data_IF_506074553140
#
_entry.id   IF_506074553140
#
_cell.length_a   1.000
_cell.length_b   1.000
_cell.length_c   1.000
_cell.angle_alpha   90.00
_cell.angle_beta   90.00
_cell.angle_gamma   90.00
#
_symmetry.space_group_name_H-M   'P 1'
#
loop_
_entity.id
_entity.type
_entity.pdbx_description
1 polymer ?
#
# COMPACT_ATOMS: atom_id res chain seq x y z
N UNK A 1 23.90 -7.95 11.65
CA UNK A 1 25.13 -8.95 10.23
C UNK A 1 26.00 -7.58 10.51
N UNK A 2 26.32 -6.70 10.24
CA UNK A 2 27.16 -5.95 10.01
C UNK A 2 28.62 -5.67 11.20
N UNK A 3 28.32 -6.16 12.54
CA UNK A 3 29.34 -5.84 13.40
C UNK A 3 30.11 -7.90 13.40
N UNK A 4 29.38 -8.75 13.01
CA UNK A 4 30.12 -9.84 12.54
C UNK A 4 31.15 -9.99 11.36
N UNK A 5 30.75 -9.14 10.39
CA UNK A 5 31.29 -8.85 8.66
C UNK A 5 32.61 -7.96 9.35
N UNK A 6 32.37 -6.85 10.52
CA UNK A 6 33.86 -6.37 10.79
C UNK A 6 34.35 -6.94 11.37
N UNK A 7 34.43 -7.79 12.26
CA UNK A 7 34.93 -8.70 12.91
C UNK A 7 35.96 -9.33 12.31
N UNK A 8 35.70 -9.95 11.09
CA UNK A 8 35.59 -11.24 10.05
C UNK A 8 36.81 -10.34 9.30
N UNK A 9 36.07 -9.24 8.78
CA UNK A 9 37.54 -8.14 8.43
C UNK A 9 38.46 -7.91 9.14
N UNK A 10 38.45 -7.49 10.26
CA UNK A 10 39.61 -7.20 11.26
C UNK A 10 40.31 -8.60 10.91
N UNK A 11 39.96 -9.66 12.12
CA UNK A 11 41.21 -10.98 11.41
C UNK A 11 41.68 -11.31 10.27
N UNK A 12 40.70 -10.96 9.35
CA UNK A 12 41.37 -11.20 7.80
C UNK A 12 42.44 -10.04 7.70
N UNK A 13 42.60 -8.93 8.07
CA UNK A 13 43.56 -7.61 7.57
C UNK A 13 44.98 -8.46 9.05
N UNK A 14 44.68 -8.41 10.22
CA UNK A 14 45.78 -9.35 11.36
C UNK A 14 46.29 -10.50 10.92
N UNK A 15 45.66 -11.32 9.55
CA UNK A 15 46.29 -12.89 9.71
C UNK A 15 47.22 -12.12 8.51
N UNK A 16 46.54 -11.25 7.56
CA UNK A 16 47.40 -10.34 6.89
C UNK A 16 48.58 -10.14 7.01
N UNK A 17 48.70 -9.45 8.13
CA UNK A 17 49.84 -8.70 8.55
C UNK A 17 50.84 -9.66 9.08
N UNK A 18 50.17 -10.67 10.03
CA UNK A 18 50.80 -11.52 10.36
C UNK A 18 51.53 -12.67 9.91
N UNK A 19 51.13 -13.08 8.61
CA UNK A 19 51.59 -14.07 7.12
C UNK A 19 52.33 -13.31 6.58
N UNK A 20 52.35 -12.20 6.72
CA UNK A 20 53.35 -11.02 5.67
C UNK A 20 54.65 -11.21 6.50
N UNK A 21 54.67 -10.69 7.78
CA UNK A 21 55.95 -10.47 8.38
C UNK A 21 56.58 -11.82 8.72
N UNK A 22 56.11 -12.96 9.20
CA UNK A 22 56.46 -14.49 9.50
C UNK A 22 57.12 -15.01 7.89
N UNK A 23 56.63 -14.58 7.22
CA UNK A 23 56.67 -14.43 5.89
C UNK A 23 58.08 -14.03 5.26
N UNK A 24 58.69 -13.11 5.87
CA UNK A 24 59.72 -12.22 5.27
C UNK A 24 60.41 -12.72 6.87
N UNK A 25 60.61 -13.31 7.69
CA UNK A 25 61.06 -13.51 8.34
C UNK A 25 61.67 -15.75 7.92
N UNK A 26 60.83 -16.36 7.66
CA UNK A 26 61.02 -17.43 6.90
C UNK A 26 61.95 -17.36 5.69
N UNK A 27 61.64 -16.81 5.03
CA UNK A 27 62.56 -16.10 3.91
C UNK A 27 63.83 -15.67 4.12
N UNK A 28 63.97 -14.85 4.99
CA UNK A 28 65.25 -14.18 5.68
C UNK A 28 66.34 -15.89 5.75
N UNK A 29 65.72 -16.75 6.48
CA UNK A 29 65.75 -17.51 7.74
C UNK A 29 66.42 -19.32 6.46
N UNK A 30 65.71 -18.69 4.61
CA UNK A 30 65.52 -20.24 4.06
C UNK A 30 67.14 -20.83 3.93
N UNK A 31 68.36 -20.01 4.02
CA UNK A 31 69.53 -20.64 4.24
C UNK A 31 70.03 -21.67 5.18
N UNK A 32 68.92 -21.67 6.46
CA UNK A 32 69.32 -22.57 7.70
C UNK A 32 68.39 -22.96 8.36
N UNK A 33 67.31 -24.17 6.86
CA UNK A 33 66.23 -24.85 7.37
C UNK A 33 66.41 -25.58 8.60
N UNK A 34 67.27 -26.05 8.95
CA UNK A 34 67.52 -27.10 10.48
C UNK A 34 66.97 -26.23 11.39
N UNK A 35 67.32 -25.00 11.91
CA UNK A 35 67.38 -23.87 12.60
C UNK A 35 65.77 -23.83 13.10
N UNK A 36 65.54 -23.86 14.52
CA UNK A 36 64.60 -23.59 15.62
C UNK A 36 63.78 -22.56 15.13
N UNK A 37 64.08 -21.31 14.59
CA UNK A 37 63.43 -20.21 14.16
C UNK A 37 62.77 -20.51 12.56
N UNK A 38 63.28 -20.72 11.79
CA UNK A 38 62.74 -20.96 10.55
C UNK A 38 61.74 -22.23 10.56
N UNK A 39 61.48 -23.16 11.12
CA UNK A 39 60.73 -24.06 11.65
C UNK A 39 59.67 -23.39 11.99
N UNK A 40 59.76 -22.37 12.88
CA UNK A 40 58.48 -21.96 13.82
C UNK A 40 58.15 -20.57 12.63
N UNK A 41 58.86 -19.82 12.42
CA UNK A 41 58.85 -19.25 11.34
C UNK A 41 57.41 -19.67 9.83
N UNK A 42 58.26 -20.75 9.39
CA UNK A 42 57.42 -21.16 8.30
C UNK A 42 56.10 -22.00 8.72
N UNK A 43 55.92 -22.38 10.29
CA UNK A 43 54.55 -23.21 10.63
C UNK A 43 53.65 -21.88 10.44
N UNK A 44 54.20 -20.57 11.44
CA UNK A 44 53.52 -19.89 12.12
C UNK A 44 52.76 -19.11 10.21
N UNK A 45 53.87 -19.08 9.84
CA UNK A 45 52.71 -18.69 8.01
C UNK A 45 52.04 -19.43 7.68
N UNK A 46 52.40 -20.60 8.05
CA UNK A 46 51.43 -21.40 7.11
C UNK A 46 50.05 -21.86 7.97
N UNK A 47 49.41 -21.70 9.21
CA UNK A 47 48.41 -21.23 9.96
C UNK A 47 48.00 -19.69 9.59
N UNK A 48 48.82 -18.58 9.38
CA UNK A 48 48.04 -17.03 9.50
C UNK A 48 47.51 -17.70 7.79
N UNK A 49 48.49 -18.30 6.78
CA UNK A 49 47.67 -18.20 5.66
C UNK A 49 46.72 -19.56 5.39
N UNK A 50 45.89 -20.71 6.07
CA UNK A 50 44.63 -20.82 6.46
C UNK A 50 43.87 -20.27 7.57
N UNK A 51 44.41 -19.70 8.43
CA UNK A 51 43.36 -18.72 8.97
C UNK A 51 42.34 -17.72 7.92
N UNK A 52 43.28 -16.81 7.08
CA UNK A 52 43.04 -16.40 5.83
C UNK A 52 42.20 -16.57 4.95
N UNK A 53 42.43 -17.99 4.55
CA UNK A 53 41.65 -18.83 3.74
C UNK A 53 40.11 -18.71 4.25
N UNK A 54 40.08 -19.51 5.67
CA UNK A 54 38.95 -19.61 5.98
C UNK A 54 37.83 -18.40 6.03
N UNK A 55 39.05 -17.15 6.41
CA UNK A 55 37.96 -16.18 6.61
C UNK A 55 37.66 -15.47 5.40
N UNK A 56 37.74 -15.73 3.70
CA UNK A 56 37.72 -15.15 2.88
C UNK A 56 36.46 -16.34 2.75
N UNK A 57 36.40 -17.53 2.82
CA UNK A 57 35.54 -18.12 2.27
C UNK A 57 34.25 -18.28 3.23
N UNK A 58 34.15 -17.96 4.43
CA UNK A 58 33.18 -17.45 5.29
C UNK A 58 32.47 -16.25 4.85
N UNK A 59 33.37 -15.41 4.83
CA UNK A 59 32.76 -13.77 4.16
C UNK A 59 31.86 -14.03 2.97
N UNK A 60 32.58 -14.62 1.67
CA UNK A 60 31.64 -14.89 0.61
C UNK A 60 30.65 -15.30 0.57
N UNK A 61 30.42 -16.40 1.61
CA UNK A 61 28.64 -17.18 1.93
C UNK A 61 27.99 -16.40 2.41
N UNK A 62 28.07 -15.47 3.32
CA UNK A 62 27.32 -14.58 4.14
C UNK A 62 26.99 -13.42 3.45
N UNK A 63 28.07 -13.07 2.20
CA UNK A 63 26.98 -11.90 1.21
C UNK A 63 26.35 -12.47 0.49
N UNK A 64 26.71 -13.85 -0.08
CA UNK A 64 25.75 -14.60 -0.92
C UNK A 64 24.46 -14.80 -0.84
N UNK A 65 23.90 -15.50 0.64
CA UNK A 65 22.95 -15.61 1.30
C UNK A 65 22.18 -14.07 0.99
N UNK A 66 22.95 -13.17 2.08
CA UNK A 66 22.23 -12.46 2.19
C UNK A 66 21.23 -11.20 0.76
N UNK A 67 22.10 -10.85 -0.11
CA UNK A 67 22.08 -10.50 -1.16
C UNK A 67 20.97 -11.60 -2.43
N UNK A 68 20.87 -12.95 -2.13
CA UNK A 68 19.36 -13.36 -2.59
C UNK A 68 18.30 -13.27 -1.42
N UNK A 69 18.48 -13.08 -0.01
CA UNK A 69 17.32 -12.83 0.44
C UNK A 69 16.44 -11.85 0.02
N UNK A 70 17.80 -10.38 0.10
CA UNK A 70 16.91 -9.47 0.07
C UNK A 70 16.35 -9.29 -1.31
N UNK A 71 16.86 -9.43 -2.39
CA UNK A 71 16.22 -9.76 -3.47
C UNK A 71 15.19 -10.53 -3.81
N UNK A 72 15.27 -11.97 -2.97
CA UNK A 72 13.89 -12.51 -2.95
C UNK A 72 12.91 -11.54 -2.12
N UNK A 73 13.42 -10.78 -1.13
CA UNK A 73 12.16 -10.26 -0.47
C UNK A 73 11.64 -9.32 -1.17
N UNK A 74 12.60 -8.35 -1.75
CA UNK A 74 11.85 -7.68 -2.99
C UNK A 74 10.76 -8.24 -3.57
N UNK A 75 11.13 -8.92 -4.65
CA UNK A 75 10.61 -9.89 -5.20
C UNK A 75 9.34 -10.20 -4.73
N UNK A 76 9.07 -10.74 -3.78
CA UNK A 76 7.45 -11.24 -2.74
C UNK A 76 7.15 -9.61 -2.50
N UNK A 77 7.74 -8.79 -2.00
CA UNK A 77 7.18 -7.21 -1.67
C UNK A 77 6.49 -6.92 -3.62
N UNK A 78 6.97 -6.75 -4.37
CA UNK A 78 6.71 -6.83 -5.58
C UNK A 78 5.32 -7.05 -5.72
N UNK A 79 5.30 -8.36 -5.78
CA UNK A 79 4.29 -9.01 -6.22
C UNK A 79 2.64 -9.07 -5.15
N UNK A 80 3.74 -8.75 -3.99
CA UNK A 80 2.02 -8.46 -3.16
C UNK A 80 1.21 -7.06 -3.13
N UNK A 81 2.41 -5.84 -3.77
CA UNK A 81 1.48 -4.76 -3.88
C UNK A 81 1.18 -4.91 -5.01
N UNK A 82 1.43 -5.41 -6.07
CA UNK A 82 0.59 -5.49 -7.33
C UNK A 82 -0.88 -6.21 -7.36
N UNK A 83 -0.67 -7.50 -6.18
CA UNK A 83 -1.89 -7.85 -5.82
C UNK A 83 -2.77 -7.16 -5.34
N UNK A 84 -2.52 -6.69 -4.08
CA UNK A 84 -2.65 -5.28 -3.59
C UNK A 84 -3.38 -4.42 -4.39
N UNK A 85 -2.88 -4.34 -5.45
CA UNK A 85 -3.47 -3.07 -6.45
C UNK A 85 -4.95 -3.72 -7.02
N UNK A 86 -4.57 -4.82 -7.57
CA UNK A 86 -5.51 -5.73 -8.45
C UNK A 86 -7.17 -6.02 -7.19
N UNK A 87 -6.69 -6.52 -6.12
CA UNK A 87 -7.36 -6.72 -5.06
C UNK A 87 -8.47 -5.05 -4.54
N UNK A 88 -7.63 -3.93 -4.64
CA UNK A 88 -8.29 -2.92 -3.85
C UNK A 88 -9.08 -2.26 -5.36
N UNK A 89 -8.43 -2.51 -6.40
CA UNK A 89 -9.37 -2.19 -7.58
C UNK A 89 -10.61 -2.71 -7.62
N UNK A 90 -11.12 -4.32 -7.65
CA UNK A 90 -11.77 -5.17 -7.37
C UNK A 90 -12.89 -4.60 -6.34
N UNK A 91 -12.20 -4.69 -5.16
CA UNK A 91 -12.80 -4.25 -3.71
C UNK A 91 -13.82 -2.64 -4.40
N UNK A 92 -13.21 -2.00 -4.47
CA UNK A 92 -13.40 -0.31 -5.11
C UNK A 92 -14.77 -0.56 -6.14
N UNK A 93 -14.52 -1.01 -7.29
CA UNK A 93 -15.36 -1.70 -8.01
C UNK A 93 -16.56 -1.73 -7.63
N UNK A 94 -16.51 -2.79 -6.66
CA UNK A 94 -17.86 -3.65 -6.22
C UNK A 94 -18.92 -2.26 -5.21
N UNK A 95 -17.74 -1.94 -4.25
CA UNK A 95 -18.18 -1.05 -3.42
C UNK A 95 -19.30 0.29 -4.00
N UNK A 96 -18.14 0.77 -4.94
CA UNK A 96 -19.05 1.78 -5.99
C UNK A 96 -20.18 1.34 -6.02
N UNK A 97 -20.26 0.34 -7.05
CA UNK A 97 -21.98 -0.34 -7.42
C UNK A 97 -22.70 -0.23 -6.39
N UNK A 98 -22.18 -0.87 -5.32
CA UNK A 98 -23.31 -1.79 -4.15
C UNK A 98 -23.71 0.08 -3.48
N UNK A 99 -22.51 1.19 -3.75
CA UNK A 99 -22.79 2.11 -2.59
C UNK A 99 -23.94 2.95 -3.96
N UNK A 100 -23.51 3.09 -5.56
CA UNK A 100 -24.83 3.89 -5.96
C UNK A 100 -26.27 3.46 -5.82
N UNK A 101 -26.04 2.13 -5.63
CA UNK A 101 -27.26 1.55 -5.32
C UNK A 101 -28.10 2.01 -4.56
N UNK A 102 -27.13 1.71 -2.92
CA UNK A 102 -27.75 2.52 -1.78
C UNK A 102 -28.02 4.06 -1.64
N UNK A 103 -27.31 4.51 -2.65
CA UNK A 103 -27.70 5.98 -2.83
C UNK A 103 -29.09 6.37 -3.53
N UNK A 104 -29.45 5.86 -4.64
CA UNK A 104 -30.03 5.82 -5.48
C UNK A 104 -31.25 5.21 -4.41
N UNK A 105 -31.14 4.30 -3.94
CA UNK A 105 -32.49 4.02 -2.76
C UNK A 105 -33.01 4.77 -1.70
N UNK A 106 -31.95 5.43 -0.82
CA UNK A 106 -32.24 6.54 -0.13
C UNK A 106 -32.89 7.98 -0.87
N UNK A 107 -32.40 7.99 -1.84
CA UNK A 107 -33.01 9.03 -2.59
C UNK A 107 -34.27 8.95 -3.22
N UNK A 108 -34.55 7.72 -3.58
CA UNK A 108 -36.19 7.14 -4.09
C UNK A 108 -36.52 7.83 -3.11
N UNK A 109 -36.39 7.23 -1.44
CA UNK A 109 -37.44 7.22 -0.21
C UNK A 109 -37.47 8.61 -0.24
N UNK A 110 -36.43 9.59 -0.18
CA UNK A 110 -36.45 11.00 0.18
C UNK A 110 -37.68 11.53 -0.93
N UNK A 111 -37.64 11.39 -1.92
CA UNK A 111 -38.40 11.88 -3.19
C UNK A 111 -39.66 11.47 -2.81
N UNK A 112 -40.21 10.18 -2.43
CA UNK A 112 -41.00 9.41 -2.00
C UNK A 112 -42.01 10.18 -0.72
N UNK A 113 -40.89 10.87 0.45
CA UNK A 113 -41.64 11.14 1.50
C UNK A 113 -41.98 12.99 1.29
N UNK A 114 -41.28 13.28 0.58
CA UNK A 114 -41.28 14.72 -0.43
C UNK A 114 -42.76 15.14 -0.81
N UNK A 115 -42.72 13.68 -1.52
CA UNK A 115 -44.45 13.61 -2.54
C UNK A 115 -45.65 13.75 -1.62
N UNK A 116 -45.27 12.64 -0.69
CA UNK A 116 -46.24 12.39 0.07
C UNK A 116 -46.13 13.53 1.35
N UNK A 117 -45.53 14.25 1.64
CA UNK A 117 -45.75 15.53 2.64
C UNK A 117 -46.27 16.63 1.83
N UNK A 118 -46.30 17.24 0.21
CA UNK A 118 -46.58 17.67 -0.23
C UNK A 118 -48.17 17.49 -0.49
N UNK A 119 -48.69 16.41 -0.84
CA UNK A 119 -50.34 15.77 -1.32
C UNK A 119 -50.62 15.85 -0.16
N UNK A 120 -50.34 15.66 1.29
CA UNK A 120 -51.07 15.61 2.32
C UNK A 120 -51.09 17.00 3.41
N UNK A 121 -50.52 18.09 3.07
CA UNK A 121 -50.30 19.26 3.41
C UNK A 121 -50.78 20.42 3.35
N UNK A 122 -51.44 20.53 1.44
CA UNK A 122 -52.19 21.49 1.34
C UNK A 122 -52.15 23.21 1.73
N UNK A 123 -52.06 24.08 2.17
CA UNK A 123 -52.14 25.24 2.24
C UNK A 123 -50.80 25.02 3.64
N UNK A 124 -50.68 24.57 4.46
CA UNK A 124 -49.93 24.03 5.80
C UNK A 124 -48.24 23.53 5.59
N UNK A 125 -47.89 23.63 4.16
CA UNK A 125 -46.63 22.94 4.10
C UNK A 125 -45.68 23.44 4.85
N UNK A 126 -45.15 22.85 5.65
CA UNK A 126 -43.88 22.78 6.13
C UNK A 126 -42.85 22.20 6.17
N UNK A 127 -41.62 22.92 5.35
CA UNK A 127 -40.62 22.95 4.75
C UNK A 127 -39.31 22.03 5.58
N UNK A 128 -39.50 22.55 7.08
CA UNK A 128 -38.67 21.96 8.14
C UNK A 128 -38.74 21.19 8.28
N UNK A 129 -39.90 21.20 8.81
CA UNK A 129 -40.63 19.63 9.60
C UNK A 129 -41.03 18.27 8.64
N UNK A 130 -40.71 19.10 7.03
CA UNK A 130 -40.85 17.63 6.18
C UNK A 130 -39.15 16.90 5.97
N UNK A 131 -38.20 18.06 6.46
CA UNK A 131 -36.73 17.97 6.30
C UNK A 131 -36.36 16.79 7.38
N UNK A 132 -36.67 17.36 8.41
CA UNK A 132 -36.86 16.75 9.47
C UNK A 132 -36.72 15.27 10.04
N UNK A 133 -38.44 14.76 9.25
CA UNK A 133 -38.52 13.99 9.50
C UNK A 133 -38.21 12.78 8.39
N UNK A 134 -37.65 13.37 7.17
CA UNK A 134 -37.16 12.43 6.29
C UNK A 134 -35.40 12.17 6.92
N UNK A 135 -34.80 12.94 7.08
CA UNK A 135 -34.20 12.62 8.08
C UNK A 135 -33.59 11.63 8.99
N UNK A 136 -35.01 11.97 9.95
CA UNK A 136 -35.55 11.20 10.98
C UNK A 136 -35.76 9.67 10.52
N UNK A 137 -36.45 9.58 9.81
CA UNK A 137 -37.48 7.84 8.97
C UNK A 137 -36.27 7.35 8.65
N UNK A 138 -35.14 7.82 7.92
CA UNK A 138 -33.93 7.62 6.90
C UNK A 138 -32.41 7.32 7.64
N UNK A 139 -32.27 7.92 8.99
CA UNK A 139 -31.16 7.93 9.52
C UNK A 139 -29.92 6.96 9.62
N UNK A 140 -30.61 5.77 9.72
CA UNK A 140 -29.99 4.34 9.59
C UNK A 140 -29.59 4.20 8.38
N UNK A 141 -30.33 4.43 7.25
CA UNK A 141 -29.80 4.08 5.64
C UNK A 141 -28.66 5.66 5.58
N UNK A 142 -28.75 6.71 5.94
CA UNK A 142 -28.05 7.45 5.91
C UNK A 142 -26.47 7.58 6.47
N UNK A 143 -26.92 6.92 7.43
CA UNK A 143 -25.02 6.15 8.59
C UNK A 143 -24.42 5.38 7.62
N UNK A 144 -25.57 4.23 6.56
CA UNK A 144 -24.99 3.04 6.09
C UNK A 144 -24.04 3.92 4.82
N UNK A 145 -24.85 5.12 3.77
CA UNK A 145 -24.72 5.19 2.91
C UNK A 145 -22.74 6.51 3.35
N UNK A 146 -22.82 7.21 4.51
CA UNK A 146 -21.47 7.97 5.24
C UNK A 146 -20.41 6.76 5.47
N UNK A 147 -20.70 5.67 5.92
CA UNK A 147 -19.79 4.77 6.50
C UNK A 147 -19.30 4.26 5.07
N UNK A 148 -20.03 3.88 4.22
CA UNK A 148 -19.72 3.03 2.43
C UNK A 148 -18.53 3.86 1.95
N UNK A 149 -18.82 5.40 1.59
CA UNK A 149 -18.26 6.85 1.55
C UNK A 149 -17.00 6.71 1.79
N UNK A 150 -16.94 6.73 2.66
CA UNK A 150 -15.62 6.49 3.11
C UNK A 150 -14.83 5.36 3.45
N UNK A 151 -15.43 4.34 3.04
CA UNK A 151 -14.71 2.83 2.79
C UNK A 151 -14.08 3.07 1.23
N UNK A 152 -14.99 3.38 0.25
CA UNK A 152 -14.72 4.14 -0.72
C UNK A 152 -14.15 5.07 -0.76
N UNK A 153 -13.38 6.00 -0.34
CA UNK A 153 -12.34 6.90 -0.14
C UNK A 153 -11.09 6.33 0.27
N UNK A 154 -11.08 5.09 1.28
CA UNK A 154 -10.34 4.18 1.97
C UNK A 154 -9.58 3.51 0.99
N UNK A 155 -10.20 3.12 -0.35
CA UNK A 155 -10.00 2.27 -1.71
C UNK A 155 -9.42 2.89 -2.33
N UNK A 156 -9.89 4.02 -2.74
CA UNK A 156 -9.19 5.45 -4.06
C UNK A 156 -7.86 5.92 -3.01
N UNK A 157 -7.64 6.03 -1.55
CA UNK A 157 -6.47 6.61 -0.96
C UNK A 157 -5.25 5.30 -1.43
N UNK A 158 -5.84 4.07 -1.34
CA UNK A 158 -4.63 2.68 -1.44
C UNK A 158 -4.51 2.75 -2.67
N UNK A 159 -5.42 3.12 -3.56
CA UNK A 159 -4.83 2.86 -5.27
C UNK A 159 -4.06 4.00 -5.55
N UNK A 160 -4.26 5.45 -5.05
CA UNK A 160 -3.44 6.65 -5.41
C UNK A 160 -2.05 6.30 -5.22
N UNK A 161 -1.47 5.30 -4.31
CA UNK A 161 -0.34 5.54 -3.68
C UNK A 161 0.30 4.06 -3.79
N UNK A 162 -0.39 3.44 -5.11
CA UNK A 162 -0.07 2.00 -5.65
C UNK A 162 0.91 2.59 -6.18
N UNK A 163 2.46 2.07 -6.59
CA UNK A 163 2.96 2.62 -7.73
C UNK A 163 2.49 1.47 -9.05
N UNK A 164 1.83 -0.13 -8.78
CA UNK A 164 1.01 -0.78 -9.84
C UNK A 164 -0.22 -0.06 -10.95
N UNK A 165 -0.86 0.81 -10.15
CA UNK A 165 -1.89 1.51 -10.74
C UNK A 165 -1.49 2.70 -11.50
N UNK A 166 -1.96 2.24 -12.81
CA UNK A 166 -1.32 3.47 -13.81
C UNK A 166 -2.13 4.92 -14.24
N UNK A 167 -1.00 5.88 -14.22
CA UNK A 167 -1.71 7.31 -14.16
C UNK A 167 -3.44 7.18 -14.88
N UNK A 168 -3.79 6.64 -16.04
CA UNK A 168 -5.17 6.60 -16.39
C UNK A 168 -6.01 5.80 -14.95
N UNK A 169 -5.72 4.70 -14.63
CA UNK A 169 -6.20 4.14 -13.45
C UNK A 169 -6.91 5.03 -12.28
N UNK A 170 -6.07 5.52 -12.15
CA UNK A 170 -5.47 6.47 -10.47
C UNK A 170 -6.86 7.58 -11.17
N UNK A 171 -6.82 8.24 -12.33
CA UNK A 171 -7.40 9.65 -12.95
C UNK A 171 -9.00 8.77 -12.76
N UNK A 172 -9.25 7.38 -13.38
CA UNK A 172 -10.59 7.63 -13.50
C UNK A 172 -11.28 7.05 -12.31
N UNK A 173 -10.51 5.93 -11.68
CA UNK A 173 -11.39 5.72 -9.71
C UNK A 173 -10.73 7.03 -8.88
N UNK A 174 -10.33 7.90 -9.54
CA UNK A 174 -10.61 9.11 -8.51
C UNK A 174 -11.79 9.91 -8.72
N UNK A 175 -11.69 9.82 -9.94
CA UNK A 175 -13.10 10.90 -10.49
C UNK A 175 -14.32 10.24 -9.63
N UNK A 176 -14.30 8.97 -10.17
CA UNK A 176 -15.78 7.66 -9.75
C UNK A 176 -15.71 8.38 -8.61
N UNK A 177 -14.72 8.28 -7.49
CA UNK A 177 -15.52 8.69 -5.90
C UNK A 177 -15.98 10.16 -5.82
N UNK A 178 -14.91 10.92 -6.91
CA UNK A 178 -15.79 12.19 -6.40
C UNK A 178 -17.08 12.55 -6.86
N UNK A 179 -17.25 11.76 -7.94
CA UNK A 179 -19.02 11.65 -8.49
C UNK A 179 -19.55 10.85 -7.42
N UNK A 180 -19.58 9.68 -7.18
CA UNK A 180 -20.36 8.71 -6.25
C UNK A 180 -20.47 10.04 -4.73
N UNK A 181 -19.21 10.20 -4.63
CA UNK A 181 -19.10 11.45 -3.18
C UNK A 181 -20.05 12.45 -3.42
N UNK A 182 -20.24 13.44 -4.46
CA UNK A 182 -21.17 14.32 -4.57
C UNK A 182 -22.79 13.81 -4.31
N UNK A 183 -23.21 12.67 -5.15
CA UNK A 183 -24.25 12.32 -4.88
C UNK A 183 -24.90 11.47 -3.57
N UNK A 184 -24.18 10.88 -2.88
CA UNK A 184 -23.92 10.50 -1.42
C UNK A 184 -24.43 11.43 -0.79
N UNK A 185 -23.32 12.85 -0.86
CA UNK A 185 -23.47 13.83 -0.02
C UNK A 185 -24.77 14.50 -0.19
N UNK A 186 -25.25 14.81 -1.38
CA UNK A 186 -26.85 15.15 -1.75
C UNK A 186 -28.27 14.47 -1.32
N UNK A 187 -27.75 13.00 -1.42
CA UNK A 187 -28.86 11.84 -0.29
C UNK A 187 -28.84 12.02 0.75
N UNK A 188 -27.75 12.25 1.76
CA UNK A 188 -27.28 12.47 2.97
C UNK A 188 -27.90 13.62 3.54
N UNK A 189 -27.08 15.04 3.11
CA UNK A 189 -27.56 15.99 3.15
C UNK A 189 -28.86 17.03 2.99
N UNK A 190 -29.99 16.38 3.53
CA UNK A 190 -31.06 16.39 2.79
C UNK A 190 -31.60 18.22 3.46
N UNK A 191 -31.84 18.86 2.53
CA UNK A 191 -31.92 20.49 2.23
C UNK A 191 -32.74 21.00 1.35
N UNK A 192 -32.64 22.34 1.49
CA UNK A 192 -33.51 23.32 0.18
C UNK A 192 -35.07 23.05 0.39
N UNK A 193 -35.32 22.98 -0.70
CA UNK A 193 -36.84 22.54 -1.51
C UNK A 193 -36.93 20.99 -2.37
N UNK A 194 -38.26 20.81 -3.16
CA UNK A 194 -38.40 19.88 -3.46
C UNK A 194 -38.02 19.82 -4.85
N UNK A 195 -38.03 21.00 -5.32
CA UNK A 195 -37.53 21.31 -6.59
C UNK A 195 -35.84 21.39 -6.67
N UNK A 196 -35.17 21.82 -6.07
CA UNK A 196 -33.64 21.77 -6.00
C UNK A 196 -33.02 20.52 -5.68
N UNK A 197 -34.19 19.48 -4.86
CA UNK A 197 -33.60 18.36 -4.61
C UNK A 197 -33.64 17.41 -5.85
N UNK A 198 -34.62 17.68 -6.64
CA UNK A 198 -34.68 16.91 -8.40
C UNK A 198 -33.84 17.34 -9.02
N UNK A 199 -33.48 18.71 -9.20
CA UNK A 199 -33.08 19.35 -10.27
C UNK A 199 -31.80 18.70 -9.97
N UNK A 200 -30.60 18.27 -9.12
CA UNK A 200 -29.33 18.11 -9.08
C UNK A 200 -29.39 16.55 -8.88
N UNK A 201 -30.55 16.14 -8.69
CA UNK A 201 -30.34 14.62 -8.29
C UNK A 201 -30.28 13.71 -9.71
N UNK A 202 -31.06 13.91 -10.98
CA UNK A 202 -30.81 13.87 -12.19
C UNK A 202 -29.19 13.30 -13.24
N UNK A 203 -29.04 15.35 -12.21
CA UNK A 203 -27.06 15.51 -12.91
C UNK A 203 -26.28 13.95 -12.51
N UNK A 204 -26.34 14.46 -11.03
CA UNK A 204 -25.70 13.21 -10.40
C UNK A 204 -25.70 11.80 -9.96
N UNK A 205 -27.16 11.09 -10.46
CA UNK A 205 -27.55 9.85 -11.24
C UNK A 205 -26.58 9.40 -12.46
N UNK A 206 -27.06 10.47 -13.39
CA UNK A 206 -26.23 10.15 -14.57
C UNK A 206 -25.02 10.29 -14.34
N UNK A 207 -24.41 11.12 -13.92
CA UNK A 207 -22.72 11.04 -13.98
C UNK A 207 -22.14 9.54 -12.67
N UNK A 208 -22.51 9.30 -11.72
CA UNK A 208 -22.23 8.09 -11.25
C UNK A 208 -22.78 6.69 -12.45
N UNK A 209 -23.56 6.68 -13.26
CA UNK A 209 -24.10 5.62 -13.94
C UNK A 209 -22.79 5.85 -15.11
N UNK A 210 -22.28 6.92 -15.81
CA UNK A 210 -21.36 6.89 -16.32
C UNK A 210 -20.09 6.27 -16.49
N UNK A 211 -19.39 6.67 -14.55
CA UNK A 211 -18.62 5.87 -14.56
C UNK A 211 -18.86 4.65 -14.47
N UNK A 212 -19.78 4.19 -13.89
CA UNK A 212 -19.91 2.45 -14.19
C UNK A 212 -19.16 1.75 -15.04
N UNK A 213 -19.54 2.14 -16.94
CA UNK A 213 -19.11 1.52 -17.91
C UNK A 213 -17.79 2.21 -17.88
N UNK A 214 -16.51 3.44 -17.61
CA UNK A 214 -15.30 3.39 -17.21
C UNK A 214 -15.01 2.56 -15.99
N UNK A 215 -15.51 2.09 -15.09
CA UNK A 215 -14.91 1.06 -14.43
C UNK A 215 -14.81 0.11 -14.61
N UNK A 216 -15.88 -0.54 -15.30
CA UNK A 216 -15.84 -1.95 -16.09
C UNK A 216 -14.92 -2.25 -17.59
N UNK A 217 -14.67 -1.19 -18.20
CA UNK A 217 -12.94 -1.10 -18.97
C UNK A 217 -11.98 -1.11 -18.68
N UNK A 218 -11.56 -0.69 -17.11
CA UNK A 218 -10.61 -0.51 -16.78
C UNK A 218 -9.62 -2.26 -16.38
#
# INVERSE_FOLDING_TARGET
MQSLAYVLLLVLILSAIIAIVLGIFWFKERKNKEGKKYKRNRLGTLIALAVMVISLFSAGGAQSEATHEEEAAIARQEKLDKQNYKDNKEDFTSLYYDLGVAVEQLSSKESDEWESAIDNSGEDFDVDSTIDNISDNHSDDIDDVEAKIEKLHSLDQKIQKNEYASDEDKETIHNAYLDLKHFANHATSISGSYNDFTDEHNELDRKTTDRVEELQDL
#
